data_IF_023161391370
#
_entry.id   IF_023161391370
#
_cell.length_a   1.000
_cell.length_b   1.000
_cell.length_c   1.000
_cell.angle_alpha   90.00
_cell.angle_beta   90.00
_cell.angle_gamma   90.00
#
_symmetry.space_group_name_H-M   'P 1'
#
loop_
_entity.id
_entity.type
_entity.pdbx_description
1 polymer ?
#
# COMPACT_ATOMS: atom_id res chain seq x y z
N UNK A 1 -3.11 13.44 -4.43
CA UNK A 1 -4.08 13.29 -5.34
C UNK A 1 -5.42 13.63 -4.47
N UNK A 2 -6.28 14.30 -4.55
CA UNK A 2 -7.31 15.17 -3.77
C UNK A 2 -8.36 14.81 -5.03
N UNK A 3 -9.68 13.54 -4.07
CA UNK A 3 -10.46 13.22 -5.06
C UNK A 3 -11.42 14.27 -4.35
N UNK A 4 -12.25 14.60 -5.37
CA UNK A 4 -13.24 16.08 -4.79
C UNK A 4 -14.56 15.41 -5.23
N UNK A 5 -15.19 14.99 -4.42
CA UNK A 5 -16.55 14.40 -4.20
C UNK A 5 -17.93 15.64 -4.67
N UNK A 6 -18.34 15.89 -5.69
CA UNK A 6 -19.28 17.06 -5.82
C UNK A 6 -20.79 16.20 -5.28
N UNK A 7 -21.36 16.75 -4.36
CA UNK A 7 -22.57 16.44 -4.10
C UNK A 7 -23.45 17.34 -4.42
N UNK A 8 -24.82 17.36 -5.09
CA UNK A 8 -26.04 17.90 -5.23
C UNK A 8 -26.44 18.92 -4.10
N UNK A 9 -26.41 20.10 -4.84
CA UNK A 9 -27.14 21.22 -3.70
C UNK A 9 -28.03 21.04 -2.57
N UNK A 10 -28.55 20.14 -2.87
CA UNK A 10 -30.47 19.71 -1.98
C UNK A 10 -29.46 19.03 -0.62
N UNK A 11 -28.22 18.43 -0.74
CA UNK A 11 -27.58 18.24 0.12
C UNK A 11 -26.93 19.02 1.23
N UNK A 12 -26.70 20.22 0.86
CA UNK A 12 -25.90 21.33 1.51
C UNK A 12 -26.79 21.27 2.91
N UNK A 13 -26.21 21.40 4.08
CA UNK A 13 -26.92 22.01 5.59
C UNK A 13 -27.88 20.65 6.20
N UNK A 14 -28.20 19.74 4.91
CA UNK A 14 -29.21 18.61 5.41
C UNK A 14 -27.80 17.07 5.83
N UNK A 15 -26.99 17.11 5.42
CA UNK A 15 -25.50 15.99 5.49
C UNK A 15 -24.78 15.98 6.52
N UNK A 16 -24.79 15.30 7.21
CA UNK A 16 -24.12 15.60 8.74
C UNK A 16 -23.18 13.88 8.63
N UNK A 17 -22.54 14.47 8.62
CA UNK A 17 -20.76 13.32 8.45
C UNK A 17 -19.69 13.08 9.64
N UNK A 18 -18.75 12.60 9.47
CA UNK A 18 -17.01 12.43 10.26
C UNK A 18 -16.76 13.99 9.69
N UNK A 19 -16.95 14.68 8.99
CA UNK A 19 -16.80 15.80 8.87
C UNK A 19 -17.67 17.27 9.32
N UNK A 20 -18.63 16.98 9.96
CA UNK A 20 -19.46 17.72 10.64
C UNK A 20 -20.81 17.83 9.25
N UNK A 21 -21.13 19.34 9.50
CA UNK A 21 -22.30 19.87 8.32
C UNK A 21 -21.67 20.04 7.27
N UNK A 22 -22.13 19.62 6.08
CA UNK A 22 -21.49 19.92 4.60
C UNK A 22 -22.36 21.59 4.49
N UNK A 23 -21.43 22.50 4.48
CA UNK A 23 -21.54 23.92 4.62
C UNK A 23 -20.80 24.81 4.00
N UNK A 24 -19.39 24.06 3.69
CA UNK A 24 -18.07 24.88 3.34
C UNK A 24 -17.49 25.56 4.69
N UNK A 25 -17.70 25.52 5.56
CA UNK A 25 -17.35 26.11 6.54
C UNK A 25 -15.95 24.77 7.43
N UNK A 26 -15.08 24.85 7.24
CA UNK A 26 -13.97 24.04 7.55
C UNK A 26 -14.28 24.10 9.51
N UNK A 27 -14.92 25.23 9.81
CA UNK A 27 -14.67 24.87 11.61
C UNK A 27 -15.38 24.11 12.36
N UNK A 28 -16.48 23.75 11.55
CA UNK A 28 -17.14 22.28 12.27
C UNK A 28 -17.42 21.68 12.00
N UNK A 29 -16.09 21.23 10.84
CA UNK A 29 -15.88 19.76 9.89
C UNK A 29 -15.98 18.69 11.38
N UNK A 30 -14.67 18.91 12.25
CA UNK A 30 -14.49 17.75 13.04
C UNK A 30 -15.63 17.92 14.33
N UNK A 31 -17.18 17.21 14.37
CA UNK A 31 -18.12 17.16 14.90
C UNK A 31 -17.67 16.13 15.25
N UNK A 32 -17.94 15.57 16.72
CA UNK A 32 -17.92 14.59 17.65
C UNK A 32 -19.64 14.24 17.49
N UNK A 33 -19.80 12.79 17.92
CA UNK A 33 -21.43 12.30 18.16
C UNK A 33 -22.04 13.10 18.82
N UNK A 34 -21.66 13.55 20.45
CA UNK A 34 -22.71 14.75 20.79
C UNK A 34 -22.06 16.00 20.26
N UNK A 35 -21.99 16.22 19.15
CA UNK A 35 -22.16 17.58 18.43
C UNK A 35 -21.03 18.33 19.33
N UNK A 36 -19.51 18.37 19.69
CA UNK A 36 -18.50 18.60 20.26
C UNK A 36 -17.57 18.97 18.89
N UNK A 37 -17.24 20.46 18.79
CA UNK A 37 -16.10 20.65 17.91
C UNK A 37 -15.00 20.02 18.07
N UNK A 38 -14.10 19.55 17.03
CA UNK A 38 -12.69 19.40 18.01
C UNK A 38 -11.89 20.18 16.89
N UNK A 39 -10.95 21.52 17.67
CA UNK A 39 -10.45 22.52 16.53
C UNK A 39 -9.07 21.41 16.15
N UNK A 40 -8.99 21.69 14.36
CA UNK A 40 -7.77 21.50 13.50
C UNK A 40 -6.40 21.66 14.03
N UNK A 41 -6.45 22.71 14.55
CA UNK A 41 -5.17 23.01 14.79
C UNK A 41 -4.81 22.66 16.38
N UNK A 42 -3.59 21.60 16.34
CA UNK A 42 -2.72 21.58 17.72
C UNK A 42 -3.70 20.07 18.21
N UNK A 43 -4.13 19.03 17.41
CA UNK A 43 -4.77 17.76 17.08
C UNK A 43 -3.60 16.93 17.83
N UNK A 44 -3.68 16.68 19.24
CA UNK A 44 -2.69 15.32 19.83
C UNK A 44 -2.92 14.08 19.14
N UNK A 45 -2.43 12.97 19.18
CA UNK A 45 -2.58 11.74 18.57
C UNK A 45 -3.79 10.91 19.38
N UNK A 46 -3.85 11.11 20.96
CA UNK A 46 -4.54 10.70 22.00
C UNK A 46 -6.45 11.41 21.26
N UNK A 47 -5.84 12.83 21.06
CA UNK A 47 -7.55 13.18 20.14
C UNK A 47 -8.07 12.55 19.24
N UNK A 48 -7.08 12.47 18.08
CA UNK A 48 -7.46 11.96 16.90
C UNK A 48 -8.35 10.64 17.32
N UNK A 49 -7.30 9.58 17.84
CA UNK A 49 -7.59 8.52 18.26
C UNK A 49 -8.95 8.35 19.23
N UNK A 50 -9.43 9.58 20.19
CA UNK A 50 -10.61 9.39 20.99
C UNK A 50 -11.60 9.86 19.62
N UNK A 51 -11.53 10.75 18.60
CA UNK A 51 -12.04 10.67 17.27
C UNK A 51 -12.93 10.23 17.33
N UNK A 52 -11.83 9.30 16.36
CA UNK A 52 -11.97 8.13 15.66
C UNK A 52 -13.04 6.92 16.30
N UNK A 53 -12.84 6.53 17.95
CA UNK A 53 -13.33 5.94 18.67
C UNK A 53 -15.03 6.21 18.56
N UNK A 54 -14.99 7.34 18.91
CA UNK A 54 -16.39 7.81 18.98
C UNK A 54 -17.33 7.43 17.34
N UNK A 55 -16.68 7.54 16.39
CA UNK A 55 -17.62 7.52 15.60
C UNK A 55 -17.33 5.63 14.73
N UNK A 56 -16.65 4.81 15.59
CA UNK A 56 -16.73 3.40 15.45
C UNK A 56 -18.39 2.87 14.87
N UNK A 57 -18.71 2.67 13.77
CA UNK A 57 -19.82 1.71 13.47
C UNK A 57 -19.45 0.32 13.80
N UNK A 58 -20.64 -0.52 13.85
CA UNK A 58 -20.43 -1.79 14.07
C UNK A 58 -21.04 -2.14 12.65
N UNK A 59 -20.29 -3.62 12.60
CA UNK A 59 -20.36 -4.26 11.12
C UNK A 59 -22.00 -4.72 11.12
N UNK A 60 -22.76 -4.39 11.95
CA UNK A 60 -24.44 -4.53 11.31
C UNK A 60 -24.92 -3.09 11.48
N UNK A 61 -24.87 -1.59 11.92
CA UNK A 61 -24.90 -0.84 11.75
C UNK A 61 -24.60 0.28 10.59
N UNK A 62 -23.62 -0.20 9.64
CA UNK A 62 -22.57 0.01 8.85
C UNK A 62 -23.71 -0.04 7.72
N UNK A 63 -24.02 0.86 6.79
CA UNK A 63 -24.90 0.61 5.46
C UNK A 63 -23.71 0.33 4.45
N UNK A 64 -22.75 0.66 4.86
CA UNK A 64 -21.53 0.24 4.23
C UNK A 64 -21.42 -1.61 4.40
N UNK A 65 -21.19 -2.47 3.10
CA UNK A 65 -20.80 -3.90 3.39
C UNK A 65 -18.97 -3.54 3.46
N UNK A 66 -18.88 -3.84 4.49
CA UNK A 66 -17.17 -3.89 4.61
C UNK A 66 -16.90 -5.70 3.96
N UNK A 67 -16.98 -5.98 3.05
CA UNK A 67 -16.41 -7.04 1.89
C UNK A 67 -15.13 -6.49 1.58
N UNK A 68 -14.63 -6.54 2.52
CA UNK A 68 -13.16 -5.82 1.77
C UNK A 68 -12.80 -6.86 1.12
N UNK A 69 -12.90 -8.37 1.02
CA UNK A 69 -12.50 -9.59 0.11
C UNK A 69 -13.18 -8.56 -1.25
N UNK A 70 -14.46 -8.42 -1.47
CA UNK A 70 -15.57 -8.22 -2.30
C UNK A 70 -14.51 -7.01 -3.27
N UNK A 71 -14.15 -5.92 -2.19
CA UNK A 71 -13.36 -4.70 -2.63
C UNK A 71 -12.09 -5.34 -3.45
N UNK A 72 -11.35 -6.11 -2.78
CA UNK A 72 -9.82 -6.66 -3.26
C UNK A 72 -9.97 -7.53 -4.53
N UNK A 73 -10.75 -8.49 -4.37
CA UNK A 73 -11.34 -8.99 -5.63
C UNK A 73 -12.08 -8.04 -6.69
N UNK A 74 -12.88 -6.68 -6.27
CA UNK A 74 -13.53 -6.30 -7.50
C UNK A 74 -12.13 -5.26 -8.27
N UNK A 75 -11.41 -5.10 -7.51
CA UNK A 75 -10.15 -3.94 -7.74
C UNK A 75 -9.36 -4.48 -7.49
N UNK A 76 -9.36 -5.75 -8.85
CA UNK A 76 -7.66 -5.75 -9.31
C UNK A 76 -7.38 -4.42 -9.76
N UNK A 77 -6.66 -3.59 -8.69
CA UNK A 77 -5.41 -2.57 -8.94
C UNK A 77 -4.50 -3.48 -9.54
N UNK A 78 -4.51 -3.32 -10.79
CA UNK A 78 -2.78 -3.83 -10.98
C UNK A 78 -1.75 -2.79 -10.38
N UNK A 79 -0.78 -3.70 -9.73
CA UNK A 79 0.36 -2.96 -9.02
C UNK A 79 0.55 -1.85 -9.85
N UNK A 80 0.53 -0.71 -9.79
CA UNK A 80 0.98 0.41 -10.77
C UNK A 80 2.11 0.85 -9.12
N UNK A 81 3.29 0.55 -9.25
CA UNK A 81 3.48 1.35 -8.26
C UNK A 81 3.94 2.31 -8.54
N UNK A 82 3.35 3.67 -8.29
CA UNK A 82 4.18 4.38 -9.19
C UNK A 82 5.38 4.86 -8.11
N UNK A 83 6.16 4.69 -9.00
CA UNK A 83 7.92 5.06 -8.60
C UNK A 83 7.88 5.66 -8.14
N UNK A 84 7.26 7.01 -7.74
CA UNK A 84 7.57 8.06 -6.98
C UNK A 84 7.09 7.80 -5.45
N UNK A 85 6.09 6.75 -5.15
CA UNK A 85 5.30 6.60 -3.94
C UNK A 85 6.34 5.49 -3.58
N UNK A 86 7.76 5.80 -3.25
CA UNK A 86 8.18 4.66 -1.77
C UNK A 86 7.62 5.45 -0.40
N UNK A 87 7.16 4.81 0.51
CA UNK A 87 6.94 5.60 2.06
C UNK A 87 8.24 5.76 2.24
N UNK A 88 8.96 7.13 2.44
CA UNK A 88 9.76 7.33 3.12
C UNK A 88 9.41 7.43 4.72
N UNK A 89 9.50 6.02 5.11
CA UNK A 89 10.00 5.81 6.30
C UNK A 89 10.86 6.47 6.92
N UNK A 90 10.83 7.80 7.15
CA UNK A 90 12.52 8.04 8.09
C UNK A 90 12.70 7.44 9.10
N UNK A 91 14.07 6.19 8.73
CA UNK A 91 14.54 5.80 10.20
C UNK A 91 14.31 6.77 11.31
N UNK A 92 14.41 6.69 12.37
CA UNK A 92 14.39 7.42 13.86
C UNK A 92 16.21 8.13 13.63
N UNK A 93 16.13 9.59 13.80
CA UNK A 93 17.59 10.01 14.24
C UNK A 93 18.36 9.26 15.29
N UNK A 94 17.97 8.47 16.08
CA UNK A 94 18.79 7.92 17.01
C UNK A 94 19.38 7.14 17.27
N UNK A 95 20.49 6.37 17.30
CA UNK A 95 21.19 5.33 17.34
C UNK A 95 20.94 4.46 19.09
N UNK A 96 20.41 5.12 20.03
CA UNK A 96 20.14 4.76 21.24
C UNK A 96 18.82 4.55 22.06
N UNK A 97 17.58 4.62 21.00
CA UNK A 97 16.05 4.49 21.23
C UNK A 97 16.43 2.69 21.56
N UNK A 98 16.00 2.29 22.96
CA UNK A 98 16.04 0.27 23.11
C UNK A 98 14.59 0.46 22.69
N UNK A 99 13.81 1.51 22.11
CA UNK A 99 12.68 0.65 21.42
C UNK A 99 12.70 0.46 19.58
N UNK A 100 13.61 0.91 19.55
CA UNK A 100 14.29 0.78 17.81
C UNK A 100 14.67 -0.56 17.82
N UNK A 101 15.64 -1.17 18.44
CA UNK A 101 16.38 -2.20 18.56
C UNK A 101 15.89 -3.33 18.79
N UNK A 102 14.45 -3.47 19.20
CA UNK A 102 13.60 -4.79 19.42
C UNK A 102 12.34 -4.25 17.91
N UNK A 103 12.26 -3.24 17.63
CA UNK A 103 11.51 -2.91 16.53
C UNK A 103 12.02 -3.57 15.34
N UNK A 104 13.88 -3.29 15.06
CA UNK A 104 14.79 -3.69 14.20
C UNK A 104 14.85 -5.56 14.00
N UNK A 105 14.92 -6.28 15.27
CA UNK A 105 14.63 -7.17 15.52
C UNK A 105 13.68 -8.26 15.22
N UNK A 106 12.68 -7.41 15.18
CA UNK A 106 11.34 -8.59 15.24
C UNK A 106 11.03 -7.84 13.58
N UNK A 107 11.41 -9.17 12.86
CA UNK A 107 10.90 -9.48 11.60
C UNK A 107 10.80 -8.58 10.18
N UNK A 108 12.34 -8.47 10.24
CA UNK A 108 12.54 -7.96 8.62
C UNK A 108 12.27 -8.45 7.75
N UNK A 109 11.24 -8.45 7.35
CA UNK A 109 10.94 -8.99 5.80
C UNK A 109 11.94 -8.78 5.04
N UNK A 110 13.10 -9.27 4.44
CA UNK A 110 13.50 -8.86 3.35
C UNK A 110 13.12 -9.30 1.90
N UNK A 111 12.52 -8.46 1.06
CA UNK A 111 12.00 -8.24 0.06
C UNK A 111 13.24 -8.23 -1.45
N UNK A 112 13.30 -8.66 -2.34
CA UNK A 112 14.28 -7.80 -3.14
C UNK A 112 13.75 -7.42 -4.58
N UNK A 113 12.74 -7.12 -4.36
CA UNK A 113 11.46 -6.29 -5.64
C UNK A 113 11.21 -7.50 -6.74
N UNK A 114 10.24 -6.88 -7.40
CA UNK A 114 10.03 -7.96 -8.65
C UNK A 114 10.76 -7.47 -9.95
N UNK A 115 11.42 -8.88 -10.16
CA UNK A 115 12.06 -9.04 -11.40
C UNK A 115 10.54 -9.23 -13.03
N UNK A 116 11.05 -8.57 -13.96
CA UNK A 116 9.86 -8.08 -14.93
C UNK A 116 10.58 -9.62 -15.37
N UNK A 117 9.45 -10.22 -16.57
CA UNK A 117 9.78 -11.29 -17.51
C UNK A 117 10.49 -10.61 -18.54
N UNK A 118 11.29 -11.42 -19.08
CA UNK A 118 12.33 -11.12 -20.22
C UNK A 118 11.19 -10.95 -21.47
N UNK A 119 11.49 -9.75 -22.55
CA UNK A 119 11.08 -9.99 -23.61
C UNK A 119 10.72 -11.55 -24.63
N UNK A 120 9.56 -11.50 -25.17
CA UNK A 120 9.62 -12.73 -25.42
C UNK A 120 9.98 -13.99 -24.93
N UNK A 121 9.54 -14.11 -23.40
CA UNK A 121 9.94 -15.61 -22.79
C UNK A 121 9.00 -14.77 -21.40
N UNK A 122 9.09 -15.91 -20.41
CA UNK A 122 8.14 -15.81 -19.20
C UNK A 122 9.13 -16.39 -17.73
N UNK A 123 8.26 -15.26 -17.23
CA UNK A 123 9.22 -15.52 -15.57
C UNK A 123 7.98 -16.26 -14.87
N UNK A 124 8.60 -17.57 -14.05
CA UNK A 124 7.92 -18.38 -13.31
C UNK A 124 8.60 -18.25 -11.71
N UNK A 125 7.36 -18.00 -10.67
CA UNK A 125 7.72 -17.78 -9.33
C UNK A 125 7.23 -16.30 -9.37
N UNK A 126 6.04 -15.87 -8.18
CA UNK A 126 5.13 -14.76 -7.93
C UNK A 126 5.66 -14.11 -6.67
N UNK A 127 6.76 -14.73 -5.76
CA UNK A 127 7.25 -14.43 -4.69
C UNK A 127 8.62 -14.11 -4.73
N UNK A 128 8.75 -12.88 -4.03
CA UNK A 128 9.84 -11.96 -3.82
C UNK A 128 10.78 -11.81 -2.80
N UNK A 129 10.48 -12.99 -1.76
CA UNK A 129 11.13 -12.87 -0.34
C UNK A 129 12.29 -13.63 0.06
N UNK A 130 13.14 -13.31 0.80
CA UNK A 130 14.49 -13.77 1.06
C UNK A 130 14.17 -15.37 0.80
N UNK A 131 14.92 -16.40 0.19
CA UNK A 131 15.44 -17.70 -0.07
C UNK A 131 14.43 -17.67 -1.13
N UNK A 132 13.22 -17.29 -1.90
CA UNK A 132 12.57 -17.61 -2.80
C UNK A 132 13.53 -17.32 -4.33
N UNK A 133 13.23 -18.76 -5.20
CA UNK A 133 13.45 -18.81 -6.27
C UNK A 133 12.54 -18.39 -7.45
N UNK A 134 13.01 -17.17 -8.36
CA UNK A 134 12.44 -16.83 -9.58
C UNK A 134 12.95 -17.55 -10.87
N UNK A 135 12.45 -18.29 -11.91
CA UNK A 135 12.84 -18.99 -13.11
C UNK A 135 12.48 -18.77 -14.06
N UNK A 136 12.80 -18.06 -15.16
CA UNK A 136 12.84 -17.92 -16.70
C UNK A 136 13.03 -18.38 -17.69
N UNK A 137 12.26 -18.76 -18.41
CA UNK A 137 12.63 -19.60 -19.95
C UNK A 137 12.14 -18.24 -21.10
N UNK A 138 12.11 -18.72 -22.39
CA UNK A 138 11.97 -17.94 -23.28
C UNK A 138 10.77 -18.80 -24.11
N UNK A 139 10.07 -18.02 -25.46
CA UNK A 139 9.22 -18.82 -26.67
C UNK A 139 9.92 -19.44 -27.23
N UNK A 140 8.92 -20.20 -27.93
CA UNK A 140 9.32 -21.36 -29.00
C UNK A 140 10.47 -19.94 -30.23
N UNK A 141 11.60 -20.71 -30.57
CA UNK A 141 12.46 -19.73 -31.33
C UNK A 141 13.53 -18.89 -30.70
N UNK A 142 13.15 -18.93 -29.39
CA UNK A 142 14.08 -18.06 -28.67
C UNK A 142 15.31 -18.67 -27.77
N UNK A 143 16.46 -18.31 -27.30
CA UNK A 143 17.20 -18.68 -26.79
C UNK A 143 17.64 -17.83 -24.87
N UNK A 144 17.41 -18.68 -24.15
CA UNK A 144 17.73 -17.86 -23.07
C UNK A 144 19.02 -17.24 -22.75
N UNK A 145 19.66 -16.42 -22.45
CA UNK A 145 20.99 -15.48 -21.98
C UNK A 145 21.04 -15.45 -20.65
N UNK A 146 21.98 -15.22 -20.11
CA UNK A 146 21.92 -15.28 -18.70
C UNK A 146 21.68 -15.90 -17.61
N UNK A 147 21.32 -15.58 -16.61
CA UNK A 147 21.04 -17.04 -15.34
C UNK A 147 19.54 -17.21 -15.88
N UNK A 148 18.91 -18.79 -15.64
CA UNK A 148 18.10 -19.37 -15.64
C UNK A 148 17.39 -18.89 -14.53
N UNK A 149 17.86 -19.10 -13.57
CA UNK A 149 17.24 -18.88 -11.95
C UNK A 149 17.81 -17.80 -11.36
N UNK A 150 17.08 -17.10 -10.60
CA UNK A 150 17.83 -15.77 -9.35
C UNK A 150 16.98 -16.25 -8.20
N UNK A 151 17.60 -16.16 -7.24
CA UNK A 151 17.37 -16.15 -5.83
C UNK A 151 17.41 -15.07 -4.87
N UNK A 152 16.36 -14.95 -4.03
CA UNK A 152 16.56 -13.69 -3.23
C UNK A 152 17.36 -14.11 -2.07
N UNK A 153 18.75 -12.77 -1.93
CA UNK A 153 19.10 -13.40 -1.23
C UNK A 153 19.00 -12.31 0.40
N UNK A 154 19.76 -12.67 1.28
CA UNK A 154 19.15 -11.36 2.72
C UNK A 154 19.58 -10.01 2.94
N UNK A 155 20.93 -9.78 1.75
CA UNK A 155 20.85 -7.91 1.53
C UNK A 155 19.59 -7.50 0.61
N UNK A 156 18.83 -8.54 0.18
CA UNK A 156 17.50 -7.85 -0.85
C UNK A 156 18.24 -8.01 -2.32
N UNK A 157 19.41 -8.19 -2.33
CA UNK A 157 19.46 -8.45 -3.83
C UNK A 157 19.13 -9.60 -4.73
N UNK A 158 18.87 -9.58 -5.50
CA UNK A 158 18.65 -10.68 -6.55
C UNK A 158 20.08 -11.50 -6.82
N UNK A 159 20.05 -12.79 -6.82
CA UNK A 159 21.57 -13.28 -7.59
C UNK A 159 21.37 -13.95 -8.90
N UNK A 160 22.92 -13.94 -9.61
CA UNK A 160 22.97 -13.69 -10.78
C UNK A 160 22.41 -12.48 -11.75
N UNK A 161 22.23 -12.73 -13.07
CA UNK A 161 22.07 -11.50 -13.95
C UNK A 161 20.70 -11.67 -14.41
N UNK A 162 19.86 -10.45 -14.62
CA UNK A 162 18.94 -10.47 -15.78
C UNK A 162 18.62 -11.48 -16.78
N UNK A 163 17.86 -11.99 -16.83
CA UNK A 163 17.79 -12.69 -18.13
C UNK A 163 16.96 -12.01 -19.43
N UNK A 164 17.72 -12.09 -20.50
CA UNK A 164 17.11 -11.72 -22.01
C UNK A 164 17.03 -13.23 -22.93
N UNK A 165 15.84 -13.02 -23.53
CA UNK A 165 15.63 -13.77 -24.64
C UNK A 165 16.27 -13.28 -26.30
N UNK A 166 17.05 -14.53 -26.85
CA UNK A 166 17.70 -14.06 -28.15
C UNK A 166 16.85 -14.85 -28.98
N UNK A 167 16.53 -14.41 -30.13
CA UNK A 167 16.10 -15.08 -30.94
C UNK A 167 17.09 -16.31 -31.55
N UNK A 168 17.01 -17.81 -31.37
CA UNK A 168 17.79 -18.35 -32.18
C UNK A 168 18.09 -18.49 -33.81
N UNK A 169 19.15 -17.99 -34.45
CA UNK A 169 19.23 -18.47 -35.42
C UNK A 169 19.56 -19.92 -35.79
N UNK A 170 18.61 -20.70 -36.07
CA UNK A 170 18.58 -21.80 -36.54
C UNK A 170 19.03 -21.70 -38.33
#
# INVERSE_FOLDING_TARGET
>A
MAATVLLPSEFTDHTLGLLGLMNSDPSDDLLTRPGEVIPSHGATPEGIFTFGTGWKVSKTSSLFTHDSKRLLDAHSFAPSPDPVFVPAFSPPETPHDPLVADMVTACVVVSCGRLPPPRNGKKNGTRYLEGNTLSFSCDEEFILFRSTQRTCLEDGTWSGEQPFCLKGWF
#
